data_IF_861151734914
#
_entry.id   IF_861151734914
#
_cell.length_a   1.000
_cell.length_b   1.000
_cell.length_c   1.000
_cell.angle_alpha   90.00
_cell.angle_beta   90.00
_cell.angle_gamma   90.00
#
_symmetry.space_group_name_H-M   'P 1'
#
loop_
_entity.id
_entity.type
_entity.pdbx_description
1 polymer ?
#
# COMPACT_ATOMS: atom_id res chain seq x y z
N UNK A 1 0.74 0.53 -3.71
CA UNK A 1 -0.24 0.67 -4.50
C UNK A 1 -1.00 2.15 -4.63
N UNK A 2 -1.30 2.88 -5.87
CA UNK A 2 -1.49 3.71 -6.15
C UNK A 2 -3.19 3.65 -5.75
N UNK A 3 -3.93 3.12 -6.15
CA UNK A 3 -5.07 2.55 -5.84
C UNK A 3 -5.81 1.36 -6.74
N UNK A 4 -6.96 1.10 -5.26
CA UNK A 4 -7.67 -0.86 -5.81
C UNK A 4 -7.51 -1.63 -4.55
N UNK A 5 -7.06 -2.88 -4.87
CA UNK A 5 -7.27 -3.82 -4.20
C UNK A 5 -8.72 -3.96 -3.48
N UNK A 6 -8.81 -4.00 -2.38
CA UNK A 6 -9.97 -4.61 -1.84
C UNK A 6 -10.96 -2.98 -1.47
N UNK A 7 -9.94 -2.33 -1.26
CA UNK A 7 -10.38 -0.69 -0.98
C UNK A 7 -11.25 -0.04 -2.01
N UNK A 8 -11.01 -0.57 -3.29
CA UNK A 8 -11.79 0.05 -4.06
C UNK A 8 -12.13 -0.72 -5.61
N UNK A 9 -11.53 -1.99 -5.24
CA UNK A 9 -12.05 -3.03 -6.74
C UNK A 9 -12.23 -4.32 -5.38
N UNK A 10 -13.68 -4.34 -5.11
CA UNK A 10 -13.92 -5.54 -3.81
C UNK A 10 -14.00 -7.19 -5.39
N UNK A 11 -14.56 -6.76 -6.30
CA UNK A 11 -14.53 -7.67 -7.32
C UNK A 11 -13.40 -8.38 -8.08
N UNK A 12 -11.89 -7.23 -7.80
CA UNK A 12 -10.94 -7.47 -8.47
C UNK A 12 -9.92 -7.77 -7.10
N UNK A 13 -9.64 -9.66 -7.05
CA UNK A 13 -8.61 -9.38 -5.84
C UNK A 13 -7.35 -9.58 -6.80
N UNK A 14 -6.78 -9.81 -7.61
CA UNK A 14 -5.67 -9.18 -8.21
C UNK A 14 -4.34 -9.04 -7.62
N UNK A 15 -4.67 -7.14 -7.05
CA UNK A 15 -3.61 -6.67 -6.25
C UNK A 15 -3.47 -7.39 -5.00
N UNK A 16 -4.84 -8.06 -4.14
CA UNK A 16 -4.73 -8.57 -2.58
C UNK A 16 -4.28 -9.69 -2.83
N UNK A 17 -4.26 -10.98 -4.11
CA UNK A 17 -4.04 -11.92 -4.05
C UNK A 17 -2.09 -11.76 -4.50
N UNK A 18 -2.04 -10.74 -5.36
CA UNK A 18 -0.18 -10.45 -5.40
C UNK A 18 0.07 -10.12 -4.72
N UNK A 19 -0.62 -9.26 -3.10
CA UNK A 19 0.11 -8.98 -2.05
C UNK A 19 0.36 -10.61 -1.04
N UNK A 20 -0.57 -11.15 -0.73
CA UNK A 20 -0.61 -12.46 -0.49
C UNK A 20 0.45 -13.94 -1.23
N UNK A 21 0.85 -13.40 -2.03
CA UNK A 21 2.13 -14.16 -2.62
C UNK A 21 3.13 -13.89 -2.16
N UNK A 22 3.21 -12.79 -1.77
CA UNK A 22 4.74 -12.57 -1.55
C UNK A 22 5.57 -12.96 0.02
N UNK A 23 4.46 -13.02 0.64
CA UNK A 23 4.23 -13.72 2.23
C UNK A 23 5.04 -15.06 2.06
N UNK A 24 6.18 -15.50 2.73
CA UNK A 24 6.57 -16.97 2.60
C UNK A 24 5.90 -17.90 4.06
N UNK A 25 4.88 -17.50 4.17
CA UNK A 25 3.90 -18.36 4.69
C UNK A 25 2.74 -18.32 4.26
N UNK A 26 1.82 -19.81 4.05
CA UNK A 26 0.60 -20.09 3.56
C UNK A 26 -0.05 -21.09 4.38
N UNK A 27 -0.98 -20.68 5.03
CA UNK A 27 -1.79 -19.35 5.18
C UNK A 27 -1.01 -17.89 5.71
N UNK A 28 -1.11 -17.08 5.16
CA UNK A 28 -0.23 -15.78 5.70
C UNK A 28 -1.16 -15.43 7.02
N UNK A 29 -0.52 -14.72 7.67
CA UNK A 29 -0.92 -13.82 9.14
C UNK A 29 -0.92 -12.42 8.28
N UNK A 30 -2.03 -11.37 8.26
CA UNK A 30 -2.39 -10.81 7.21
C UNK A 30 -2.74 -9.46 8.69
N UNK A 31 -2.35 -8.30 8.96
CA UNK A 31 -2.75 -7.44 10.10
C UNK A 31 -3.14 -6.38 8.88
N UNK A 32 -4.34 -5.82 8.95
CA UNK A 32 -4.65 -4.35 8.48
C UNK A 32 -4.86 -3.54 9.57
N UNK A 33 -4.09 -2.65 8.88
CA UNK A 33 -4.20 -1.00 9.82
C UNK A 33 -5.03 0.03 9.38
N UNK A 34 -6.02 0.71 9.59
CA UNK A 34 -6.89 1.19 9.20
C UNK A 34 -6.94 2.87 9.95
N UNK A 35 -5.76 3.00 10.24
CA UNK A 35 -5.46 4.29 11.28
C UNK A 35 -5.74 5.37 10.43
N UNK A 36 -5.18 5.60 9.03
CA UNK A 36 -5.44 6.51 8.18
C UNK A 36 -6.87 6.75 8.03
N UNK A 37 -7.71 5.89 8.00
CA UNK A 37 -9.31 5.96 7.78
C UNK A 37 -9.95 6.71 9.27
N UNK A 38 -8.92 6.84 10.40
CA UNK A 38 -9.41 6.67 11.80
C UNK A 38 -10.47 5.34 12.00
N UNK A 39 -9.40 4.76 11.78
CA UNK A 39 -9.93 3.30 12.12
C UNK A 39 -11.79 2.38 11.68
N UNK A 40 -11.80 3.30 10.77
CA UNK A 40 -13.00 3.13 10.18
C UNK A 40 -13.65 1.68 10.03
N UNK A 41 -14.74 1.00 10.81
CA UNK A 41 -15.46 -0.22 11.08
C UNK A 41 -15.73 -0.13 10.06
N UNK A 42 -16.26 0.34 8.35
CA UNK A 42 -16.80 -0.45 7.36
C UNK A 42 -15.66 -0.24 6.21
N UNK A 43 -14.98 0.00 6.55
CA UNK A 43 -13.54 -0.44 6.14
C UNK A 43 -13.00 -1.98 6.50
N UNK A 44 -12.49 -1.76 7.93
CA UNK A 44 -12.45 -3.24 8.48
C UNK A 44 -13.08 -4.28 8.28
N UNK A 45 -14.80 -4.08 8.49
CA UNK A 45 -15.32 -4.82 7.48
C UNK A 45 -15.17 -5.67 6.13
N UNK A 46 -14.68 -4.35 5.45
CA UNK A 46 -14.49 -4.58 3.83
C UNK A 46 -13.10 -5.69 3.70
N UNK A 47 -12.10 -5.46 4.63
CA UNK A 47 -10.97 -5.92 4.88
C UNK A 47 -10.98 -7.69 5.25
N UNK A 48 -11.97 -7.90 6.07
CA UNK A 48 -12.37 -9.49 6.10
C UNK A 48 -13.46 -10.22 5.54
N UNK A 49 -14.04 -9.14 4.48
CA UNK A 49 -14.98 -9.85 3.46
C UNK A 49 -14.08 -9.84 2.54
N UNK A 50 -13.16 -9.66 2.29
CA UNK A 50 -12.08 -9.80 0.98
C UNK A 50 -11.06 -11.21 1.33
N UNK A 51 -10.51 -10.83 2.74
CA UNK A 51 -9.48 -11.89 3.16
C UNK A 51 -9.90 -12.74 4.14
N UNK A 52 -11.09 -13.49 4.31
CA UNK A 52 -10.87 -14.06 5.53
C UNK A 52 -11.56 -15.58 4.10
N UNK A 53 -10.86 -16.48 4.94
CA UNK A 53 -10.53 -17.93 3.93
C UNK A 53 -9.41 -18.12 3.13
N UNK A 54 -8.92 -16.95 2.48
CA UNK A 54 -7.43 -16.55 1.96
C UNK A 54 -6.29 -16.60 2.99
N UNK A 55 -5.98 -16.10 4.22
CA UNK A 55 -5.53 -15.70 5.01
C UNK A 55 -5.64 -15.76 6.80
N UNK A 56 -4.89 -15.61 7.38
CA UNK A 56 -5.22 -15.48 8.63
C UNK A 56 -5.12 -13.50 8.69
N UNK A 57 -6.63 -13.28 8.83
CA UNK A 57 -6.80 -11.76 8.81
C UNK A 57 -7.10 -11.15 10.36
N UNK A 58 -6.00 -10.11 10.78
CA UNK A 58 -6.71 -9.43 11.84
C UNK A 58 -6.41 -7.70 11.68
N UNK A 59 -6.63 -7.23 12.21
CA UNK A 59 -6.47 -5.95 12.40
C UNK A 59 -6.06 -5.35 13.75
N UNK A 60 -5.70 -3.99 13.47
CA UNK A 60 -5.09 -3.32 14.41
C UNK A 60 -5.81 -1.58 14.73
N UNK A 61 -6.39 -1.60 15.51
CA UNK A 61 -7.13 0.16 15.72
C UNK A 61 -6.62 0.83 16.71
N UNK A 62 -6.41 2.17 16.70
CA UNK A 62 -5.55 3.22 17.20
C UNK A 62 -6.83 4.32 17.73
N UNK A 63 -7.72 3.89 17.55
CA UNK A 63 -8.81 5.36 17.51
C UNK A 63 -9.77 4.67 18.95
N UNK A 64 -10.23 3.33 18.55
CA UNK A 64 -10.95 2.83 19.55
C UNK A 64 -10.28 2.48 20.65
N UNK A 65 -10.24 3.27 22.09
CA UNK A 65 -10.36 2.41 23.58
C UNK A 65 -11.28 1.48 24.22
N UNK A 66 -12.47 1.73 23.35
CA UNK A 66 -13.52 0.67 23.94
C UNK A 66 -13.33 -0.56 23.47
N UNK A 67 -12.71 -1.07 22.49
CA UNK A 67 -12.18 -2.23 21.60
C UNK A 67 -11.19 -2.67 22.61
N UNK A 68 -11.09 -2.66 23.99
CA UNK A 68 -9.96 -2.77 24.71
C UNK A 68 -10.11 -4.90 24.82
N UNK A 69 -10.61 -5.16 24.30
CA UNK A 69 -11.00 -6.68 24.44
C UNK A 69 -10.00 -7.19 23.28
N UNK A 70 -9.45 -6.31 21.93
CA UNK A 70 -8.24 -6.80 20.77
C UNK A 70 -7.21 -5.79 21.27
N UNK A 71 -6.95 -4.89 21.67
CA UNK A 71 -5.90 -4.09 21.99
C UNK A 71 -5.00 -5.21 22.75
N UNK A 72 -3.75 -5.26 22.48
CA UNK A 72 -2.25 -5.89 23.29
C UNK A 72 -2.83 -5.09 24.60
N UNK A 73 -2.61 -4.90 25.76
CA UNK A 73 -3.02 -4.61 27.10
C UNK A 73 -1.66 -3.85 27.57
N UNK A 74 -0.53 -4.16 26.59
CA UNK A 74 1.26 -3.84 27.09
C UNK A 74 1.72 -3.69 25.87
N UNK A 75 2.81 -2.07 25.35
CA UNK A 75 3.40 -2.11 24.99
C UNK A 75 4.40 -3.61 24.58
N UNK A 76 4.59 -4.34 24.93
CA UNK A 76 5.32 -5.67 25.18
C UNK A 76 4.52 -6.89 23.99
N UNK A 77 3.40 -6.44 24.56
CA UNK A 77 1.93 -7.19 23.09
C UNK A 77 1.96 -7.11 22.09
N UNK A 78 1.91 -5.45 22.16
CA UNK A 78 2.03 -4.71 20.82
C UNK A 78 3.19 -4.94 19.53
N UNK A 79 3.99 -5.01 20.46
CA UNK A 79 5.27 -5.50 19.82
C UNK A 79 5.68 -6.63 19.10
N UNK A 80 5.23 -7.57 19.89
CA UNK A 80 4.90 -8.95 19.80
C UNK A 80 4.04 -9.34 18.29
N UNK A 81 2.39 -8.51 18.62
CA UNK A 81 1.48 -8.55 17.75
C UNK A 81 1.67 -8.48 16.41
N UNK A 82 2.48 -7.45 16.09
CA UNK A 82 3.03 -6.58 14.95
C UNK A 82 4.22 -7.65 14.07
N UNK A 83 4.62 -7.42 15.38
CA UNK A 83 6.05 -8.59 14.76
C UNK A 83 5.85 -10.02 14.27
N UNK A 84 4.93 -10.39 14.72
CA UNK A 84 4.20 -11.91 14.37
C UNK A 84 3.57 -11.92 12.99
N UNK A 85 3.50 -10.49 12.44
CA UNK A 85 2.42 -10.62 11.08
C UNK A 85 3.51 -10.79 9.85
N UNK A 86 2.63 -11.70 9.02
CA UNK A 86 3.59 -12.06 7.69
C UNK A 86 3.22 -10.86 6.75
N UNK A 87 2.40 -10.28 6.70
CA UNK A 87 1.85 -9.12 5.62
C UNK A 87 1.36 -7.87 7.02
N UNK A 88 1.63 -6.85 6.76
CA UNK A 88 0.49 -5.42 7.05
C UNK A 88 0.16 -4.71 5.87
N UNK A 89 -1.02 -5.18 5.44
CA UNK A 89 -2.08 -4.10 4.88
C UNK A 89 -2.55 -3.05 5.31
N UNK A 90 -2.26 -1.85 4.74
CA UNK A 90 -2.41 -0.12 5.20
C UNK A 90 -3.12 0.41 4.28
N UNK A 91 -4.33 0.79 5.41
CA UNK A 91 -5.30 1.61 4.57
C UNK A 91 -5.16 2.89 3.88
N UNK A 92 -5.86 3.06 2.73
CA UNK A 92 -6.10 4.64 2.54
C UNK A 92 -6.57 5.62 3.49
N UNK A 93 -6.47 6.80 3.53
CA UNK A 93 -7.06 8.47 4.27
C UNK A 93 -6.01 9.25 4.29
N UNK A 94 -5.66 9.74 5.74
CA UNK A 94 -5.01 10.87 6.32
C UNK A 94 -3.74 10.57 6.49
N UNK A 95 -2.70 10.66 5.51
CA UNK A 95 -1.20 10.17 5.84
C UNK A 95 -0.50 10.89 6.98
N UNK A 96 -0.98 12.07 6.98
CA UNK A 96 -0.52 12.98 8.34
C UNK A 96 -1.22 12.15 9.91
N UNK A 97 -2.28 11.95 10.01
CA UNK A 97 -3.25 11.65 10.96
C UNK A 97 -2.53 10.79 11.27
N UNK A 98 -2.07 8.95 10.26
CA UNK A 98 -1.67 7.94 10.28
C UNK A 98 0.38 7.87 10.99
N UNK A 99 0.75 8.87 10.20
CA UNK A 99 2.39 8.68 10.45
C UNK A 99 2.12 9.35 12.08
N UNK A 100 1.58 10.41 12.10
CA UNK A 100 1.59 11.17 13.88
C UNK A 100 0.99 10.26 14.84
N UNK A 101 0.07 9.24 14.75
CA UNK A 101 -0.46 8.31 15.51
C UNK A 101 0.66 7.24 15.71
N UNK A 102 1.14 6.30 14.78
CA UNK A 102 2.06 5.44 14.56
C UNK A 102 3.27 5.96 15.34
N UNK A 103 3.84 7.30 15.56
CA UNK A 103 4.94 7.64 16.06
C UNK A 103 4.70 7.83 17.55
N UNK A 104 3.41 8.51 18.02
CA UNK A 104 2.81 8.51 19.34
C UNK A 104 2.95 7.08 19.93
N UNK A 105 2.64 6.01 19.70
CA UNK A 105 2.84 4.83 19.35
C UNK A 105 3.84 3.78 18.97
N UNK A 106 4.75 3.91 18.82
CA UNK A 106 6.24 3.57 18.86
C UNK A 106 5.99 2.62 17.49
N UNK A 107 5.06 2.77 16.42
CA UNK A 107 4.54 1.53 14.75
C UNK A 107 5.12 1.80 14.13
N UNK A 108 6.10 3.36 14.00
CA UNK A 108 6.89 3.22 12.98
C UNK A 108 8.24 2.75 13.37
N UNK A 109 9.05 2.13 14.50
CA UNK A 109 9.71 1.59 15.01
C UNK A 109 9.76 -0.29 14.51
N UNK A 110 8.67 -0.51 14.88
CA UNK A 110 7.89 -1.95 15.19
C UNK A 110 7.94 -2.13 13.60
N UNK A 111 7.39 -1.37 12.53
CA UNK A 111 7.06 -1.76 11.40
C UNK A 111 8.37 -2.02 10.37
N UNK A 112 9.49 -0.76 10.77
CA UNK A 112 10.53 -1.19 10.00
C UNK A 112 11.34 -2.88 10.76
N UNK A 113 11.33 -2.71 11.77
CA UNK A 113 11.46 -4.21 12.14
C UNK A 113 10.96 -5.49 11.66
N UNK A 114 9.51 -5.17 11.02
CA UNK A 114 8.69 -6.47 10.84
C UNK A 114 9.46 -6.22 9.02
N UNK A 115 9.70 -5.17 8.82
CA UNK A 115 10.49 -5.05 6.62
C UNK A 115 12.14 -5.66 7.25
N UNK A 116 12.57 -5.18 7.98
CA UNK A 116 14.40 -5.54 8.38
C UNK A 116 13.78 -7.44 8.73
N UNK A 117 13.27 -7.90 9.11
CA UNK A 117 13.30 -9.30 9.19
C UNK A 117 12.35 -9.72 8.24
N UNK A 118 11.95 -9.49 6.98
CA UNK A 118 11.23 -10.23 5.60
C UNK A 118 9.90 -10.27 6.07
N UNK A 119 9.69 -9.18 6.41
CA UNK A 119 8.13 -9.17 6.46
C UNK A 119 7.34 -8.54 5.07
N UNK A 120 6.45 -8.47 5.12
CA UNK A 120 5.43 -7.71 3.57
C UNK A 120 4.60 -6.33 4.37
N UNK A 121 5.51 -5.35 3.78
CA UNK A 121 4.63 -4.13 4.55
C UNK A 121 4.02 -3.64 2.92
N UNK A 122 2.59 -3.95 2.90
CA UNK A 122 1.69 -3.08 1.66
C UNK A 122 1.11 -2.30 2.30
N UNK A 123 0.12 -1.61 0.81
CA UNK A 123 -0.54 -0.34 1.63
C UNK A 123 -1.46 0.38 0.12
N UNK A 124 -2.67 1.33 0.20
CA UNK A 124 -3.29 1.78 -0.74
C UNK A 124 -2.77 3.62 -0.28
N UNK A 125 -3.05 4.17 -1.05
CA UNK A 125 -3.21 5.78 -0.89
C UNK A 125 -1.92 6.66 0.19
N UNK A 126 -2.36 6.58 1.14
CA UNK A 126 -1.98 7.02 2.04
C UNK A 126 -0.63 5.49 2.85
N UNK A 127 -1.21 4.78 2.33
CA UNK A 127 -0.52 3.49 2.95
C UNK A 127 0.10 3.06 2.04
N UNK A 128 0.74 3.65 0.71
CA UNK A 128 1.40 3.73 -0.22
C UNK A 128 2.53 5.15 0.39
N UNK A 129 2.34 6.47 0.61
CA UNK A 129 3.02 7.27 0.65
C UNK A 129 3.87 6.84 1.91
N UNK A 130 3.32 6.56 3.29
CA UNK A 130 3.72 6.04 4.24
C UNK A 130 4.87 5.59 4.30
N UNK A 131 5.25 4.67 3.74
CA UNK A 131 6.71 4.07 3.20
C UNK A 131 7.75 4.52 2.54
N UNK A 132 7.39 5.76 1.80
CA UNK A 132 8.51 6.36 1.53
C UNK A 132 9.07 7.74 2.43
N UNK A 133 9.89 8.58 1.52
CA UNK A 133 10.38 9.41 2.37
C UNK A 133 9.72 10.63 2.98
N UNK A 134 8.36 11.23 1.37
CA UNK A 134 7.21 11.27 1.34
C UNK A 134 6.33 11.59 0.17
N UNK A 135 5.55 12.17 -0.20
CA UNK A 135 5.05 12.19 -1.48
C UNK A 135 3.87 13.59 -1.51
N UNK A 136 2.87 13.47 -2.11
CA UNK A 136 2.08 14.61 -2.58
C UNK A 136 0.52 13.63 -1.25
N UNK A 137 -0.30 14.61 -0.24
CA UNK A 137 -1.12 14.03 0.42
C UNK A 137 -2.09 15.25 0.03
N UNK A 138 -3.69 14.56 0.74
CA UNK A 138 -4.80 15.88 0.71
C UNK A 138 -5.08 15.64 2.01
N UNK A 139 -3.84 15.33 2.87
CA UNK A 139 -4.84 15.40 4.50
C UNK A 139 -4.49 16.40 5.07
N UNK A 140 -4.42 17.65 4.28
CA UNK A 140 -4.17 18.85 4.79
C UNK A 140 -5.94 19.64 4.43
N UNK A 141 -6.53 19.66 3.39
CA UNK A 141 -7.38 20.44 2.58
C UNK A 141 -7.75 20.36 1.60
N UNK A 142 -6.41 19.93 0.55
CA UNK A 142 -5.65 20.13 -0.83
C UNK A 142 -4.70 19.42 -0.91
N UNK A 143 -3.66 18.93 -1.87
CA UNK A 143 -2.99 18.34 -2.27
C UNK A 143 -1.70 19.22 -1.92
N UNK A 144 -1.03 18.86 -1.26
CA UNK A 144 0.51 19.36 -0.78
C UNK A 144 1.32 18.22 -0.75
N UNK A 145 2.83 18.74 -0.79
CA UNK A 145 3.92 18.13 -0.15
C UNK A 145 3.71 17.71 1.13
N UNK A 146 4.27 16.97 1.61
CA UNK A 146 4.78 15.81 2.51
C UNK A 146 5.72 14.84 2.66
N UNK A 147 6.83 15.73 3.63
CA UNK A 147 8.24 15.12 3.90
C UNK A 147 9.08 14.23 4.93
N UNK A 148 7.94 13.51 5.56
CA UNK A 148 8.01 13.09 6.73
C UNK A 148 7.67 11.55 6.87
N UNK A 149 7.20 11.04 5.66
CA UNK A 149 7.35 9.62 5.65
C UNK A 149 8.30 8.84 6.69
N UNK A 150 7.75 7.48 6.65
CA UNK A 150 8.91 6.67 7.37
C UNK A 150 10.23 6.11 6.94
N UNK A 151 10.42 6.54 5.42
CA UNK A 151 12.02 6.82 4.69
C UNK A 151 12.12 5.39 4.39
N UNK A 152 11.25 3.97 4.45
CA UNK A 152 11.83 2.74 4.39
C UNK A 152 12.19 2.90 2.84
N UNK A 153 11.60 3.29 2.07
CA UNK A 153 12.19 3.65 0.53
C UNK A 153 12.74 4.95 0.39
N UNK A 154 14.06 5.46 -0.17
CA UNK A 154 14.66 6.71 0.03
C UNK A 154 14.00 7.51 -1.48
N UNK A 155 12.94 7.53 -1.81
CA UNK A 155 12.16 8.79 -2.63
C UNK A 155 10.79 9.06 -2.19
N UNK A 156 10.25 9.50 -2.76
CA UNK A 156 8.84 9.89 -3.01
C UNK A 156 7.34 9.11 -3.33
N UNK A 157 6.60 9.44 -3.22
CA UNK A 157 5.18 8.62 -3.76
C UNK A 157 4.04 9.30 -3.87
N UNK A 158 3.44 9.49 -4.92
CA UNK A 158 2.39 10.22 -5.48
C UNK A 158 1.14 8.74 -6.24
N UNK A 159 0.33 8.59 -5.36
CA UNK A 159 -0.81 7.36 -5.37
C UNK A 159 -1.75 8.15 -6.35
N UNK A 160 -2.85 7.50 -7.06
CA UNK A 160 -4.13 8.48 -7.74
C UNK A 160 -3.75 8.83 -8.90
N UNK A 161 -2.40 8.46 -9.64
CA UNK A 161 -2.36 9.19 -10.56
C UNK A 161 -2.81 9.61 -11.68
N UNK A 162 -3.53 9.00 -12.29
CA UNK A 162 -4.81 9.24 -13.11
C UNK A 162 -6.11 9.29 -12.85
N UNK A 163 -6.12 8.83 -11.65
CA UNK A 163 -7.57 9.28 -11.27
C UNK A 163 -8.24 10.17 -10.83
N UNK A 164 -7.10 11.28 -9.79
CA UNK A 164 -7.42 12.75 -9.49
C UNK A 164 -6.57 13.63 -10.51
N UNK A 165 -7.52 14.72 -11.30
CA UNK A 165 -7.27 15.47 -11.90
C UNK A 165 -6.10 16.15 -11.95
N UNK A 166 -5.64 16.59 -10.75
CA UNK A 166 -4.92 17.56 -10.75
C UNK A 166 -3.31 17.08 -9.85
N UNK A 167 -3.35 15.81 -9.18
CA UNK A 167 -2.42 14.97 -8.78
C UNK A 167 -1.28 14.70 -9.36
N UNK A 168 -0.56 14.63 -10.66
CA UNK A 168 -0.12 14.83 -11.36
C UNK A 168 0.71 16.11 -11.24
N UNK A 169 0.02 16.64 -11.81
CA UNK A 169 0.29 18.26 -12.13
C UNK A 169 1.13 19.21 -10.98
N UNK A 170 0.44 18.26 -9.41
CA UNK A 170 1.00 19.30 -8.15
C UNK A 170 2.29 18.58 -8.23
N UNK A 171 2.35 17.21 -8.44
CA UNK A 171 3.32 16.24 -7.94
C UNK A 171 4.72 16.73 -9.28
N UNK A 172 4.19 17.19 -10.52
CA UNK A 172 5.54 17.30 -10.97
C UNK A 172 5.82 18.98 -10.45
N UNK A 173 5.06 19.75 -9.99
CA UNK A 173 5.29 20.77 -9.40
C UNK A 173 6.08 21.13 -8.20
N UNK A 174 5.93 20.34 -7.10
CA UNK A 174 6.34 20.28 -5.68
C UNK A 174 7.77 19.49 -5.91
N UNK A 175 7.87 18.35 -7.04
CA UNK A 175 9.26 18.42 -7.74
C UNK A 175 10.06 18.93 -8.52
N UNK A 176 9.57 19.85 -9.28
CA UNK A 176 10.42 21.03 -9.40
C UNK A 176 10.43 21.92 -8.27
N UNK A 177 9.68 22.06 -7.58
CA UNK A 177 10.40 22.79 -5.96
C UNK A 177 11.24 22.41 -4.97
N UNK A 178 11.99 21.09 -5.49
CA UNK A 178 12.70 20.68 -4.66
C UNK A 178 11.76 19.12 -3.59
N UNK A 179 11.22 18.88 -4.12
CA UNK A 179 10.81 17.34 -3.62
C UNK A 179 11.20 16.25 -3.51
N UNK A 180 12.10 15.53 -3.16
CA UNK A 180 12.97 14.35 -4.01
C UNK A 180 12.43 13.93 -4.73
N UNK A 181 12.92 13.08 -6.34
CA UNK A 181 12.76 12.49 -6.86
C UNK A 181 11.64 11.28 -6.29
N UNK A 182 10.94 10.61 -7.48
CA UNK A 182 10.22 9.34 -6.22
C UNK A 182 9.15 8.45 -8.01
N UNK A 183 8.76 8.23 -7.50
CA UNK A 183 7.55 7.28 -8.06
C UNK A 183 5.77 7.60 -7.68
N UNK A 184 5.52 7.44 -9.22
CA UNK A 184 3.54 7.30 -8.56
C UNK A 184 2.90 6.24 -9.87
N UNK A 185 2.16 5.93 -8.82
CA UNK A 185 1.00 4.58 -9.23
C UNK A 185 0.08 5.38 -9.43
N UNK A 186 -0.91 4.70 -11.20
CA UNK A 186 -2.33 4.83 -11.15
C UNK A 186 -3.33 4.07 -10.57
N UNK A 187 -4.42 3.93 -10.08
CA UNK A 187 -5.54 3.32 -9.52
C UNK A 187 -5.34 1.85 -10.40
N UNK A 188 -5.51 0.97 -9.33
CA UNK A 188 -4.98 -0.39 -9.66
C UNK A 188 -3.97 -0.81 -10.60
N UNK A 189 -2.24 -0.05 -10.19
CA UNK A 189 -1.05 0.28 -10.23
C UNK A 189 -0.72 -0.94 -8.90
N UNK A 190 0.69 -1.08 -8.95
CA UNK A 190 1.46 -1.20 -7.69
C UNK A 190 3.11 -0.90 -7.74
N UNK A 191 4.02 -0.63 -7.32
CA UNK A 191 5.18 -1.23 -7.31
C UNK A 191 5.50 -2.09 -5.88
N UNK A 192 6.51 -2.78 -6.55
CA UNK A 192 6.46 -4.50 -5.29
C UNK A 192 8.50 -3.27 -5.44
N UNK A 193 8.81 -3.54 -4.14
CA UNK A 193 10.47 -3.67 -3.48
C UNK A 193 10.97 -4.34 -3.03
N UNK A 194 12.15 -4.97 -3.17
CA UNK A 194 12.93 -6.12 -2.73
C UNK A 194 13.77 -4.90 -2.08
N UNK A 195 13.52 -4.80 -0.35
CA UNK A 195 14.33 -4.16 0.23
C UNK A 195 14.00 -2.22 -0.21
N UNK A 196 15.30 -1.64 -0.69
CA UNK A 196 14.84 -0.27 -1.30
C UNK A 196 14.90 -0.12 -2.81
N UNK A 197 14.86 -1.72 -3.36
CA UNK A 197 15.32 -2.05 -5.05
C UNK A 197 14.07 -2.06 -5.26
N UNK A 198 13.41 -1.20 -6.70
CA UNK A 198 12.20 -1.64 -7.52
C UNK A 198 12.59 -2.74 -7.94
N UNK A 199 12.04 -3.82 -7.68
CA UNK A 199 11.82 -5.29 -8.71
C UNK A 199 10.84 -5.27 -10.23
N UNK A 200 9.67 -4.84 -9.64
CA UNK A 200 8.22 -4.27 -10.54
C UNK A 200 7.62 -3.48 -10.41
N UNK A 201 6.79 -3.29 -11.32
CA UNK A 201 5.26 -2.62 -11.20
C UNK A 201 4.62 -3.71 -11.39
N UNK A 202 3.48 -3.57 -10.95
CA UNK A 202 2.01 -4.52 -11.55
C UNK A 202 0.50 -4.16 -11.36
N UNK A 203 -0.59 -4.54 -12.17
CA UNK A 203 -1.41 -3.96 -12.42
C UNK A 203 -2.58 -5.25 -12.16
N UNK A 204 -3.90 -4.43 -11.61
CA UNK A 204 -5.26 -5.18 -11.08
C UNK A 204 -5.78 -4.78 -13.00
N UNK A 205 -5.39 -3.64 -13.66
CA UNK A 205 -6.13 -2.94 -14.79
C UNK A 205 -5.35 -2.58 -15.85
N UNK A 206 -5.59 -3.51 -17.01
CA UNK A 206 -4.97 -3.76 -18.79
C UNK A 206 -3.85 -2.15 -18.89
N UNK A 207 -4.70 -1.15 -18.71
CA UNK A 207 -3.64 0.05 -18.82
C UNK A 207 -3.26 0.79 -17.52
N UNK A 208 -3.84 0.85 -16.41
CA UNK A 208 -2.85 0.84 -15.09
C UNK A 208 -1.64 1.48 -15.44
N UNK A 209 -0.75 2.08 -14.78
CA UNK A 209 0.70 2.92 -15.02
C UNK A 209 1.11 3.09 -13.99
N UNK A 210 2.30 2.83 -13.98
CA UNK A 210 3.58 3.29 -12.69
C UNK A 210 4.74 4.17 -13.50
N UNK A 211 4.86 4.66 -12.80
CA UNK A 211 6.16 6.34 -13.45
C UNK A 211 7.56 6.50 -12.34
N UNK A 212 8.77 6.85 -12.90
CA UNK A 212 9.37 7.68 -12.25
C UNK A 212 9.64 8.92 -12.43
N UNK A 213 9.40 10.19 -11.47
CA UNK A 213 9.35 11.25 -11.68
C UNK A 213 10.46 11.63 -11.19
N UNK A 214 11.11 12.85 -12.13
CA UNK A 214 12.97 13.16 -11.23
C UNK A 214 12.99 14.44 -11.87
N UNK A 215 13.91 14.93 -10.94
CA UNK A 215 14.23 16.47 -11.48
C UNK A 215 15.57 16.15 -12.19
N UNK A 216 15.67 16.41 -13.62
CA UNK A 216 17.27 16.37 -13.95
C UNK A 216 17.58 17.36 -14.86
N UNK A 217 17.97 18.19 -14.60
CA UNK A 217 18.99 19.00 -14.92
C UNK A 217 17.97 20.74 -15.12
N UNK A 218 17.50 20.29 -13.96
CA UNK A 218 16.37 21.43 -13.42
C UNK A 218 14.94 21.41 -14.40
N UNK A 219 14.59 20.33 -15.50
CA UNK A 219 13.22 19.96 -15.86
C UNK A 219 12.57 18.81 -15.01
N UNK A 220 11.11 18.66 -15.08
CA UNK A 220 10.92 17.49 -14.38
C UNK A 220 10.33 16.32 -15.55
N UNK A 221 11.47 15.42 -15.38
CA UNK A 221 11.13 14.06 -16.78
C UNK A 221 10.53 12.78 -15.61
N UNK A 222 9.12 12.73 -16.94
CA UNK A 222 8.44 11.71 -16.35
C UNK A 222 9.33 10.68 -17.02
N UNK A 223 9.35 9.09 -16.57
CA UNK A 223 9.28 8.36 -17.21
C UNK A 223 8.75 6.87 -16.81
N UNK A 224 7.53 6.57 -17.97
CA UNK A 224 6.79 5.38 -17.73
C UNK A 224 7.38 3.90 -17.37
N UNK A 225 7.13 3.53 -16.18
CA UNK A 225 7.71 1.97 -16.58
C UNK A 225 7.31 1.34 -17.15
N UNK A 226 7.83 -0.16 -17.09
CA UNK A 226 7.15 -1.67 -17.46
C UNK A 226 6.39 -1.93 -16.26
N UNK A 227 4.79 -1.94 -16.76
CA UNK A 227 4.05 -2.82 -15.78
C UNK A 227 3.38 -4.54 -16.11
N UNK A 228 3.60 -5.22 -15.06
CA UNK A 228 3.34 -6.86 -15.76
C UNK A 228 1.16 -6.77 -15.76
N UNK A 229 0.85 -6.90 -16.06
CA UNK A 229 -0.98 -6.59 -15.56
C UNK A 229 -0.94 -8.46 -15.00
N UNK A 230 -1.36 -8.34 -14.58
CA UNK A 230 -2.03 -9.05 -12.90
C UNK A 230 -2.87 -10.09 -14.07
N UNK A 231 -3.89 -9.86 -14.44
CA UNK A 231 -4.64 -10.49 -14.99
C UNK A 231 -4.63 -11.76 -16.31
N UNK A 232 -3.44 -11.40 -16.82
CA UNK A 232 -3.06 -12.16 -18.15
C UNK A 232 -2.99 -13.95 -17.52
N UNK A 233 -2.54 -14.55 -16.63
CA UNK A 233 -2.40 -15.67 -16.24
C UNK A 233 -4.25 -16.15 -15.42
N UNK A 234 -5.04 -15.42 -14.93
CA UNK A 234 -6.30 -15.03 -14.65
C UNK A 234 -7.16 -15.67 -15.57
N UNK A 235 -6.83 -15.03 -17.26
CA UNK A 235 -7.50 -15.79 -18.20
C UNK A 235 -7.45 -16.85 -18.85
N UNK A 236 -5.96 -17.47 -18.39
CA UNK A 236 -5.67 -18.54 -18.96
C UNK A 236 -6.07 -19.66 -18.06
N UNK A 237 -6.49 -19.14 -16.67
CA UNK A 237 -7.15 -20.66 -16.03
C UNK A 237 -8.44 -20.52 -15.93
N UNK A 238 -9.06 -19.61 -16.19
CA UNK A 238 -11.01 -19.61 -17.00
C UNK A 238 -10.88 -19.89 -17.68
N UNK A 239 -9.92 -20.54 -18.84
CA UNK A 239 -10.63 -21.33 -20.46
C UNK A 239 -11.19 -22.49 -19.84
N UNK A 240 -12.04 -23.07 -19.98
CA UNK A 240 -12.92 -23.97 -20.07
C UNK A 240 -12.39 -24.80 -21.03
N UNK A 241 -12.18 -24.47 -22.21
CA UNK A 241 -11.38 -25.89 -22.98
C UNK A 241 -10.08 -26.26 -23.19
N UNK A 242 -9.57 -25.50 -22.09
CA UNK A 242 -8.66 -26.55 -21.55
C UNK A 242 -8.54 -27.76 -20.86
N UNK A 243 -9.36 -27.82 -19.97
CA UNK A 243 -9.31 -29.16 -18.91
C UNK A 243 -10.60 -29.75 -19.63
N UNK A 244 -10.80 -30.03 -21.25
CA UNK A 244 -11.80 -31.14 -21.14
C UNK A 244 -10.77 -32.14 -21.52
N UNK A 245 -11.02 -33.31 -20.78
CA UNK A 245 -10.11 -34.23 -20.62
C UNK A 245 -10.53 -35.06 -22.50
N UNK A 246 -9.16 -35.45 -23.17
CA UNK A 246 -9.61 -36.02 -24.26
C UNK A 246 -9.87 -37.34 -24.57
N UNK A 247 -11.13 -37.33 -25.39
CA UNK A 247 -11.69 -38.54 -25.13
C UNK A 247 -10.81 -39.43 -26.49
#
# INVERSE_FOLDING_TARGET
MGGGGFSMEPDNPLLDDFVLSLSRRQPARVCFMPTASADSATYIVRFYRAFSGRCIPTDLTLFDSASLTRRPARTTDLARFVTEQDVIYVGGGSTANLLALWRAHGLDVLLREVWSNGGVLSGVSAGMICWFRGGVTDSYGGLERLDDGLGLIDATACPHYDGEHDRRAIYHQVVAGGLQSGYAADDGAALHFCGSELIEAVSSRPKAGAYRVELVGGQVVETRLPVRFLGEHYAQRSDPKRNAPGR
#
